data_IF_670879212720
#
_entry.id   IF_670879212720
#
_cell.length_a   1.000
_cell.length_b   1.000
_cell.length_c   1.000
_cell.angle_alpha   90.00
_cell.angle_beta   90.00
_cell.angle_gamma   90.00
#
_symmetry.space_group_name_H-M   'P 1'
#
loop_
_entity.id
_entity.type
_entity.pdbx_description
1 polymer ?
#
# COMPACT_ATOMS: atom_id res chain seq x y z
N UNK A 1 5.65 -21.09 0.58
CA UNK A 1 6.62 -20.15 0.03
C UNK A 1 5.76 -19.08 -0.64
N UNK A 2 6.29 -18.11 -0.99
CA UNK A 2 5.69 -17.32 -2.06
C UNK A 2 6.42 -17.64 -3.81
N UNK A 3 5.68 -17.68 -4.56
CA UNK A 3 6.22 -18.52 -6.17
C UNK A 3 6.47 -17.33 -6.52
N UNK A 4 5.57 -15.91 -6.86
CA UNK A 4 5.82 -14.98 -7.31
C UNK A 4 5.95 -13.47 -6.33
N UNK A 5 6.44 -12.46 -6.59
CA UNK A 5 6.12 -11.56 -6.15
C UNK A 5 6.31 -10.13 -6.66
N UNK A 6 5.51 -9.45 -7.28
CA UNK A 6 6.00 -8.56 -8.06
C UNK A 6 5.39 -6.78 -7.59
N UNK A 7 5.91 -5.95 -7.87
CA UNK A 7 5.34 -4.73 -7.98
C UNK A 7 5.53 -3.90 -8.59
N UNK A 8 5.03 -3.11 -9.48
CA UNK A 8 4.37 -1.50 -9.71
C UNK A 8 3.82 -0.72 -9.40
N UNK A 9 4.87 0.49 -9.33
CA UNK A 9 4.61 1.91 -9.12
C UNK A 9 4.35 2.67 -10.32
N UNK A 10 3.62 3.55 -10.30
CA UNK A 10 3.22 3.97 -11.54
C UNK A 10 2.00 5.85 -10.81
N UNK A 11 2.90 6.45 -11.51
CA UNK A 11 2.42 8.11 -11.37
C UNK A 11 0.99 7.93 -12.66
N UNK A 12 -0.73 8.26 -11.84
CA UNK A 12 -1.36 8.37 -12.74
C UNK A 12 -2.08 9.51 -12.89
N UNK A 13 -2.04 10.32 -14.11
CA UNK A 13 -2.75 11.97 -14.60
C UNK A 13 -1.58 13.17 -13.67
N UNK A 14 -0.25 12.46 -13.17
CA UNK A 14 0.58 13.93 -12.84
C UNK A 14 -0.10 13.89 -11.29
N UNK A 15 -1.27 13.31 -10.63
CA UNK A 15 -2.16 13.37 -9.36
C UNK A 15 -1.82 12.47 -8.44
N UNK A 16 -1.38 11.87 -8.69
CA UNK A 16 -1.05 9.94 -7.76
C UNK A 16 -0.68 9.21 -8.36
N UNK A 17 -0.37 8.74 -7.11
CA UNK A 17 0.42 7.29 -7.47
C UNK A 17 -0.27 6.19 -7.12
N UNK A 18 -0.14 5.11 -8.01
CA UNK A 18 -0.81 3.93 -8.06
C UNK A 18 0.21 2.72 -7.62
N UNK A 19 0.52 2.22 -6.29
CA UNK A 19 1.45 0.72 -6.14
C UNK A 19 0.36 0.01 -5.66
N UNK A 20 0.70 -0.77 -6.65
CA UNK A 20 0.64 -2.52 -6.74
C UNK A 20 1.53 -3.61 -6.95
N UNK A 21 1.20 -4.16 -6.00
CA UNK A 21 1.74 -5.75 -5.39
C UNK A 21 0.84 -7.07 -6.19
N UNK A 22 1.30 -7.44 -7.20
CA UNK A 22 1.13 -9.30 -7.18
C UNK A 22 1.56 -9.70 -6.50
N UNK A 23 1.27 -10.80 -6.10
CA UNK A 23 1.94 -11.50 -4.50
C UNK A 23 0.93 -13.31 -5.85
N UNK A 24 1.81 -14.33 -6.00
CA UNK A 24 1.26 -15.84 -6.19
C UNK A 24 2.05 -17.10 -5.22
N UNK A 25 1.00 -18.08 -4.70
CA UNK A 25 1.83 -18.44 -3.91
C UNK A 25 1.32 -20.26 -4.27
N UNK A 26 2.16 -20.99 -3.55
CA UNK A 26 1.69 -22.27 -3.87
C UNK A 26 0.88 -23.23 -2.71
N UNK A 27 0.70 -22.36 -1.47
CA UNK A 27 -0.30 -22.35 -0.87
C UNK A 27 -0.33 -21.08 0.10
N UNK A 28 -2.20 -20.80 0.54
CA UNK A 28 -2.41 -19.80 1.46
C UNK A 28 -1.47 -19.49 2.20
N UNK A 29 -0.74 -18.08 2.64
CA UNK A 29 -0.50 -17.58 3.18
C UNK A 29 -1.14 -16.04 3.57
N UNK A 30 -0.42 -15.95 4.39
CA UNK A 30 -0.55 -14.28 5.20
C UNK A 30 0.29 -13.01 4.54
N UNK A 31 -0.38 -12.22 3.65
CA UNK A 31 0.45 -10.88 3.30
C UNK A 31 0.01 -9.92 3.55
N UNK A 32 1.45 -9.49 3.94
CA UNK A 32 1.15 -7.88 4.77
C UNK A 32 2.04 -6.71 3.63
N UNK A 33 1.01 -5.95 3.14
CA UNK A 33 1.51 -4.46 2.67
C UNK A 33 2.15 -3.59 3.91
N UNK A 34 3.41 -2.72 3.39
CA UNK A 34 3.79 -2.24 4.38
C UNK A 34 4.32 -0.61 3.88
N UNK A 35 4.35 0.72 4.72
CA UNK A 35 5.22 1.43 4.17
C UNK A 35 5.11 2.25 5.49
N UNK A 36 6.53 2.64 6.10
CA UNK A 36 6.83 3.44 7.21
C UNK A 36 6.79 4.83 6.98
N UNK A 37 6.72 5.67 7.71
CA UNK A 37 6.15 7.15 7.66
C UNK A 37 6.47 7.99 8.60
N UNK A 38 6.74 8.64 9.21
CA UNK A 38 6.70 9.41 9.84
C UNK A 38 5.73 10.57 9.99
N UNK A 39 4.65 10.31 9.33
CA UNK A 39 3.41 11.02 9.28
C UNK A 39 2.18 10.87 10.59
N UNK A 40 1.43 11.80 10.84
CA UNK A 40 0.69 11.27 11.74
C UNK A 40 -0.44 10.39 10.61
N UNK A 41 -1.01 9.31 11.07
CA UNK A 41 -1.79 8.56 10.15
C UNK A 41 -3.20 8.33 11.29
N UNK A 42 -4.22 8.43 9.93
CA UNK A 42 -5.74 8.42 10.63
C UNK A 42 -5.92 7.21 9.63
N UNK A 43 -6.60 6.00 9.88
CA UNK A 43 -7.36 5.06 8.52
C UNK A 43 -8.33 5.05 9.44
N UNK A 44 -9.01 4.62 8.18
CA UNK A 44 -10.30 4.42 8.12
C UNK A 44 -10.96 3.41 7.75
N UNK A 45 -10.98 2.04 7.33
CA UNK A 45 -11.34 0.95 6.86
C UNK A 45 -10.26 0.95 5.47
N UNK A 46 -10.69 0.76 4.07
CA UNK A 46 -9.70 1.05 2.71
C UNK A 46 -9.71 2.01 2.63
N UNK A 47 -9.75 3.91 3.30
CA UNK A 47 -9.21 4.96 3.25
C UNK A 47 -8.16 5.31 4.43
N UNK A 48 -6.94 6.22 4.60
CA UNK A 48 -5.89 6.59 5.15
C UNK A 48 -6.07 8.18 4.84
N UNK A 49 -5.61 8.92 5.36
CA UNK A 49 -5.09 10.22 5.98
C UNK A 49 -3.95 10.02 6.35
N UNK A 50 -2.60 10.84 5.57
CA UNK A 50 -1.13 10.97 6.36
C UNK A 50 -1.01 12.21 6.60
N UNK A 51 -0.89 12.93 7.31
CA UNK A 51 -0.83 13.96 7.72
C UNK A 51 1.11 14.72 8.27
N UNK A 52 1.51 15.26 7.89
CA UNK A 52 3.15 15.78 8.20
C UNK A 52 3.57 16.98 7.95
N UNK A 53 3.88 17.95 8.68
CA UNK A 53 3.91 19.68 8.42
C UNK A 53 3.03 20.22 8.24
N UNK A 54 1.34 20.10 8.15
CA UNK A 54 0.45 20.81 7.64
C UNK A 54 0.20 20.67 5.91
N UNK A 55 0.92 19.45 5.57
CA UNK A 55 0.61 18.75 4.74
C UNK A 55 -0.12 17.57 4.51
N UNK A 56 -1.42 16.99 3.77
CA UNK A 56 -1.84 15.65 3.56
C UNK A 56 -1.55 15.02 2.27
N UNK A 57 -1.76 13.90 3.22
CA UNK A 57 -1.82 12.56 1.88
C UNK A 57 -2.80 11.90 2.10
N UNK A 58 -3.94 11.86 1.02
CA UNK A 58 -4.64 10.70 1.09
C UNK A 58 -4.74 9.25 0.45
N UNK A 59 -5.08 8.41 0.57
CA UNK A 59 -4.79 7.20 0.40
C UNK A 59 -5.74 6.07 0.21
N UNK A 60 -6.28 5.22 -0.62
CA UNK A 60 -7.16 4.35 -0.91
C UNK A 60 -6.84 3.12 -1.75
N UNK A 61 -7.17 1.98 -0.74
CA UNK A 61 -7.09 0.88 -1.39
C UNK A 61 -8.35 0.23 -1.96
N UNK A 62 -7.65 0.17 -3.62
CA UNK A 62 -8.43 -0.43 -4.63
C UNK A 62 -8.80 -1.64 -4.59
N UNK A 63 -7.99 -2.71 -3.74
CA UNK A 63 -7.61 -4.21 -3.71
C UNK A 63 -6.61 -4.53 -3.03
N UNK A 64 -7.30 -6.05 -2.95
CA UNK A 64 -8.65 -6.40 -3.02
C UNK A 64 -9.36 -5.63 -1.72
N UNK A 65 -10.97 -6.57 -2.26
CA UNK A 65 -12.03 -6.13 -1.31
C UNK A 65 -12.27 -6.72 -0.34
N UNK A 66 -12.57 -5.65 0.97
CA UNK A 66 -12.28 -6.07 2.60
C UNK A 66 -11.27 -5.75 3.00
N UNK A 67 -9.83 -5.59 2.41
CA UNK A 67 -8.80 -5.02 2.78
C UNK A 67 -9.00 -3.79 3.96
N UNK A 68 -8.14 -3.04 4.77
CA UNK A 68 -8.43 -2.34 5.49
C UNK A 68 -7.06 -1.89 5.87
N UNK A 69 -6.56 -0.36 5.89
CA UNK A 69 -5.45 0.13 6.56
C UNK A 69 -5.39 -0.35 7.92
N UNK A 70 -4.12 -0.25 8.52
CA UNK A 70 -3.90 -0.21 9.96
C UNK A 70 -2.48 -0.01 10.32
N UNK A 71 -2.08 0.69 11.72
CA UNK A 71 -0.53 0.61 12.01
C UNK A 71 0.06 -0.42 12.97
N UNK A 72 0.87 -0.39 12.52
CA UNK A 72 1.84 -0.98 13.90
C UNK A 72 2.88 -0.53 13.94
N UNK A 73 3.80 -0.82 15.05
CA UNK A 73 4.64 -0.23 15.47
C UNK A 73 6.09 -0.25 14.45
N UNK A 74 6.98 0.58 14.30
CA UNK A 74 7.94 0.58 13.17
C UNK A 74 9.24 0.75 13.98
N UNK A 75 9.45 1.14 15.50
CA UNK A 75 11.03 0.94 15.93
C UNK A 75 11.12 -0.12 16.14
N UNK A 76 12.36 -0.61 15.46
CA UNK A 76 13.29 -1.55 15.53
C UNK A 76 13.94 -1.89 17.45
N UNK A 77 13.44 -3.22 17.49
CA UNK A 77 14.42 -4.02 18.93
C UNK A 77 16.64 -3.44 19.12
N UNK A 78 16.45 -3.21 19.89
CA UNK A 78 17.70 -3.05 20.37
C UNK A 78 18.85 -4.28 19.59
N UNK A 79 19.85 -4.12 19.18
CA UNK A 79 20.82 -3.24 19.05
C UNK A 79 20.51 -1.97 18.41
N UNK A 80 19.67 -2.30 17.39
CA UNK A 80 19.11 -1.22 15.98
C UNK A 80 18.92 -0.23 16.92
N UNK A 81 19.35 1.57 15.55
CA UNK A 81 18.77 2.70 15.78
C UNK A 81 17.22 2.50 15.87
N UNK A 82 17.06 3.22 17.74
CA UNK A 82 15.52 3.93 17.72
C UNK A 82 14.88 4.77 16.85
N UNK A 83 13.72 3.98 16.61
CA UNK A 83 13.11 5.27 15.39
C UNK A 83 11.58 5.53 16.12
N UNK A 84 11.50 5.80 17.24
CA UNK A 84 10.31 6.14 17.74
C UNK A 84 9.08 7.23 17.48
N UNK A 85 9.80 7.41 16.55
CA UNK A 85 8.80 8.83 16.03
C UNK A 85 7.77 8.15 14.44
N UNK A 86 8.45 6.71 13.97
CA UNK A 86 7.93 6.32 12.87
C UNK A 86 7.14 4.91 13.19
N UNK A 87 6.32 5.22 11.96
CA UNK A 87 4.71 4.07 12.10
C UNK A 87 4.71 3.31 10.81
N UNK A 88 4.65 2.24 10.95
CA UNK A 88 4.06 1.34 9.84
C UNK A 88 2.97 1.27 9.52
N UNK A 89 2.40 2.17 8.49
CA UNK A 89 1.07 1.83 7.47
C UNK A 89 1.25 0.51 7.33
N UNK A 90 -0.04 -0.69 7.19
CA UNK A 90 -0.34 -1.59 7.20
C UNK A 90 -1.38 -1.71 6.28
N UNK A 91 -1.47 -2.57 5.13
CA UNK A 91 -2.94 -3.22 4.47
C UNK A 91 -3.13 -5.09 4.96
N UNK A 92 -4.08 -5.04 6.25
CA UNK A 92 -4.77 -6.23 6.51
C UNK A 92 -5.84 -6.54 5.62
N UNK A 93 -5.61 -7.80 4.81
CA UNK A 93 -6.49 -8.41 3.97
C UNK A 93 -7.25 -9.55 5.03
N UNK A 94 -8.57 -9.38 4.61
CA UNK A 94 -9.27 -10.64 5.20
C UNK A 94 -9.38 -12.15 5.49
N UNK A 95 -8.19 -12.50 4.64
CA UNK A 95 -7.92 -13.61 5.08
C UNK A 95 -6.73 -14.52 4.00
N UNK A 96 -5.74 -15.86 4.74
CA UNK A 96 -4.80 -15.75 4.08
C UNK A 96 -5.63 -15.93 2.33
N UNK A 97 -4.00 -16.13 1.45
CA UNK A 97 -4.45 -16.22 0.26
C UNK A 97 -3.63 -16.67 -0.57
N UNK A 98 -3.68 -17.65 -1.99
CA UNK A 98 -2.65 -18.49 -2.49
C UNK A 98 -2.37 -17.42 -3.73
N UNK A 99 -2.92 -16.42 -3.89
CA UNK A 99 -3.04 -15.34 -5.28
C UNK A 99 -3.22 -14.00 -4.72
N UNK A 100 -2.85 -12.75 -4.47
CA UNK A 100 -3.48 -11.18 -4.39
C UNK A 100 -2.79 -10.42 -5.19
N UNK A 101 -3.60 -9.49 -5.74
CA UNK A 101 -3.30 -8.00 -6.14
C UNK A 101 -3.83 -7.36 -4.89
N UNK A 102 -2.40 -6.49 -4.40
CA UNK A 102 -2.89 -5.23 -3.39
C UNK A 102 -2.56 -3.78 -4.05
N UNK A 103 -3.95 -3.10 -4.29
CA UNK A 103 -3.53 -2.26 -4.76
C UNK A 103 -4.13 -0.81 -4.49
N UNK A 104 -2.65 0.05 -3.99
CA UNK A 104 -3.00 1.33 -2.87
C UNK A 104 -3.00 2.73 -4.01
N UNK A 105 -4.09 3.57 -3.91
CA UNK A 105 -3.63 4.74 -4.51
C UNK A 105 -3.39 5.59 -3.49
N UNK A 106 -1.98 6.28 -3.66
CA UNK A 106 -1.97 7.64 -2.92
C UNK A 106 -2.17 9.11 -3.80
N UNK A 107 -2.91 10.14 -2.64
CA UNK A 107 -2.65 11.81 -3.54
C UNK A 107 -2.64 12.76 -2.82
N UNK A 108 -2.01 13.71 -3.32
CA UNK A 108 -1.92 14.76 -2.55
C UNK A 108 -3.25 15.70 -1.88
N UNK A 109 -4.80 15.36 -3.32
CA UNK A 109 -5.97 15.63 -3.36
C UNK A 109 -6.53 14.41 -3.20
N UNK A 110 -7.24 14.30 -2.05
CA UNK A 110 -8.90 13.26 -2.03
C UNK A 110 -9.59 13.19 -3.59
N UNK A 111 -9.99 14.21 -4.21
CA UNK A 111 -10.48 13.73 -5.47
C UNK A 111 -9.60 13.20 -6.15
N UNK A 112 -8.37 13.46 -6.41
CA UNK A 112 -7.46 12.44 -7.07
C UNK A 112 -7.36 11.58 -7.50
N UNK A 113 -7.97 10.49 -5.98
CA UNK A 113 -8.08 8.77 -5.71
C UNK A 113 -8.54 8.24 -6.91
N UNK A 114 -9.77 8.78 -7.49
CA UNK A 114 -10.38 8.66 -8.35
C UNK A 114 -9.85 8.56 -10.02
N UNK A 115 -8.69 9.39 -9.88
CA UNK A 115 -7.52 9.20 -10.98
C UNK A 115 -6.89 7.91 -11.16
N UNK A 116 -6.49 7.45 -10.29
CA UNK A 116 -6.07 5.83 -10.39
C UNK A 116 -5.97 4.71 -11.04
N UNK A 117 -7.62 5.03 -11.39
CA UNK A 117 -8.14 4.41 -12.59
C UNK A 117 -8.55 2.69 -12.40
N UNK A 118 -8.85 2.23 -13.22
CA UNK A 118 -8.74 0.54 -13.30
C UNK A 118 -7.47 -0.23 -12.74
N UNK A 119 -7.60 -1.10 -11.88
CA UNK A 119 -6.41 -2.22 -11.33
C UNK A 119 -6.63 -3.19 -12.23
N UNK A 120 -5.67 -3.14 -13.44
CA UNK A 120 -5.40 -4.16 -14.31
C UNK A 120 -3.97 -4.78 -13.61
N UNK A 121 -3.64 -6.15 -14.14
CA UNK A 121 -2.77 -6.91 -13.75
C UNK A 121 -1.13 -5.98 -14.58
N UNK A 122 -0.08 -6.23 -13.81
CA UNK A 122 1.05 -5.09 -14.03
C UNK A 122 2.11 -5.78 -15.13
N UNK A 123 1.52 -6.96 -15.66
CA UNK A 123 1.84 -7.38 -16.94
C UNK A 123 1.30 -6.68 -18.39
N UNK A 124 0.03 -6.14 -17.90
CA UNK A 124 -0.39 -4.51 -18.81
C UNK A 124 -0.08 -3.72 -18.71
N UNK A 125 0.52 -3.10 -17.56
CA UNK A 125 0.97 -2.00 -17.34
C UNK A 125 1.80 -1.75 -18.36
N UNK A 126 1.98 0.10 -19.01
CA UNK A 126 2.96 0.42 -20.09
C UNK A 126 4.00 0.81 -19.22
N UNK A 127 5.32 1.08 -20.05
CA UNK A 127 6.54 1.28 -20.00
C UNK A 127 7.23 0.57 -19.01
N UNK A 128 6.79 -1.26 -18.92
CA UNK A 128 7.85 -2.38 -18.41
C UNK A 128 9.38 -2.49 -18.96
N UNK A 129 10.15 -2.44 -18.03
CA UNK A 129 11.47 -2.61 -18.04
C UNK A 129 11.83 -4.07 -18.73
N UNK A 130 11.96 -4.45 -19.77
CA UNK A 130 12.56 -5.70 -19.86
C UNK A 130 13.18 -6.10 -19.29
#
# INVERSE_FOLDING_TARGET
MAASVQRGVAMRGRKGVLIQDEVRADQPLDVLWGMVTRAKVRADGPRVVLEKRGKRLYGRILAPEGARFDTVGANPKPPERQQSDATKLVVRLPGKTGAVRVAVALAPEAAALGVAGAVTPLAEWPGRLK
#
